data_IF_626954957213
#
_entry.id   IF_626954957213
#
_cell.length_a   1.000
_cell.length_b   1.000
_cell.length_c   1.000
_cell.angle_alpha   90.00
_cell.angle_beta   90.00
_cell.angle_gamma   90.00
#
_symmetry.space_group_name_H-M   'P 1'
#
loop_
_entity.id
_entity.type
_entity.pdbx_description
1 polymer ?
#
# COMPACT_ATOMS: atom_id res chain seq x y z
N UNK A 1 -19.46 10.20 -9.83
CA UNK A 1 -17.94 9.50 -10.21
C UNK A 1 -18.13 7.79 -10.25
N UNK A 2 -18.99 6.92 -11.13
CA UNK A 2 -19.17 5.53 -11.11
C UNK A 2 -18.05 4.64 -10.98
N UNK A 3 -17.45 4.34 -10.10
CA UNK A 3 -16.39 2.86 -9.43
C UNK A 3 -17.10 1.99 -10.62
N UNK A 4 -16.55 1.86 -11.69
CA UNK A 4 -16.40 0.86 -12.76
C UNK A 4 -16.25 -0.67 -11.82
N UNK A 5 -16.94 -1.60 -11.85
CA UNK A 5 -16.64 -2.80 -11.05
C UNK A 5 -15.85 -3.12 -12.37
N UNK A 6 -14.56 -3.93 -11.60
CA UNK A 6 -13.77 -4.60 -12.98
C UNK A 6 -14.57 -5.98 -13.00
N UNK A 7 -14.59 -6.09 -14.28
CA UNK A 7 -15.68 -7.34 -14.93
C UNK A 7 -15.10 -8.49 -14.20
N UNK A 8 -15.78 -9.34 -13.93
CA UNK A 8 -15.31 -10.41 -14.11
C UNK A 8 -14.99 -11.51 -14.96
N UNK A 9 -13.38 -11.45 -15.12
CA UNK A 9 -12.93 -12.89 -16.38
C UNK A 9 -11.75 -12.34 -16.69
N UNK A 10 -10.97 -10.98 -16.43
CA UNK A 10 -9.69 -10.88 -16.66
C UNK A 10 -8.66 -11.42 -15.62
N UNK A 11 -8.33 -12.70 -16.38
CA UNK A 11 -7.21 -13.22 -15.20
C UNK A 11 -5.54 -12.11 -15.03
N UNK A 12 -5.54 -12.01 -13.95
CA UNK A 12 -4.46 -10.91 -13.62
C UNK A 12 -3.39 -11.66 -13.77
N UNK A 13 -3.34 -13.19 -13.87
CA UNK A 13 -2.09 -14.05 -14.17
C UNK A 13 -1.24 -14.12 -15.20
N UNK A 14 -2.15 -13.90 -16.47
CA UNK A 14 -1.19 -14.15 -17.95
C UNK A 14 -0.61 -15.13 -18.15
N UNK A 15 0.20 -15.36 -18.83
CA UNK A 15 1.38 -16.92 -19.00
C UNK A 15 2.15 -16.51 -18.14
N UNK A 16 2.52 -17.85 -17.71
CA UNK A 16 3.78 -18.27 -17.14
C UNK A 16 5.21 -18.20 -17.71
N UNK A 17 6.47 -17.09 -16.92
CA UNK A 17 7.55 -16.83 -17.40
C UNK A 17 8.64 -17.99 -16.34
N UNK A 18 8.08 -18.77 -15.28
CA UNK A 18 9.23 -19.53 -15.10
C UNK A 18 8.62 -21.49 -15.11
N UNK A 19 9.72 -21.56 -15.20
CA UNK A 19 9.51 -23.67 -14.99
C UNK A 19 8.64 -23.79 -14.09
N UNK A 20 7.98 -24.60 -14.08
CA UNK A 20 6.99 -25.78 -13.13
C UNK A 20 8.27 -26.22 -12.27
N UNK A 21 7.77 -25.61 -10.71
CA UNK A 21 8.74 -26.34 -9.57
C UNK A 21 9.00 -25.30 -8.74
N UNK A 22 9.63 -24.18 -8.86
CA UNK A 22 9.60 -23.17 -8.17
C UNK A 22 8.32 -23.17 -7.16
N UNK A 23 8.67 -22.47 -5.85
CA UNK A 23 7.58 -22.21 -4.67
C UNK A 23 7.19 -20.74 -5.16
N UNK A 24 7.79 -20.28 -5.77
CA UNK A 24 7.14 -18.60 -6.40
C UNK A 24 7.01 -18.27 -7.88
N UNK A 25 6.02 -19.23 -8.33
CA UNK A 25 5.86 -18.99 -9.89
C UNK A 25 5.46 -17.80 -9.89
N UNK A 26 6.61 -16.72 -11.43
CA UNK A 26 6.12 -15.78 -12.15
C UNK A 26 5.59 -16.00 -13.34
N UNK A 27 4.38 -14.69 -13.83
CA UNK A 27 3.78 -14.43 -14.64
C UNK A 27 4.00 -12.77 -15.27
N UNK A 28 3.72 -13.05 -16.44
CA UNK A 28 3.42 -11.67 -16.54
C UNK A 28 2.32 -10.69 -16.13
N UNK A 29 1.35 -11.22 -15.03
CA UNK A 29 0.67 -9.80 -14.50
C UNK A 29 0.17 -8.91 -15.29
N UNK A 30 -1.02 -8.15 -14.63
CA UNK A 30 -1.52 -6.97 -15.06
C UNK A 30 -0.70 -5.54 -14.63
N UNK A 31 -0.78 -4.69 -15.70
CA UNK A 31 -0.52 -3.46 -15.16
C UNK A 31 -1.05 -2.25 -14.49
N UNK A 32 -2.45 -3.28 -13.85
CA UNK A 32 -3.96 -2.20 -13.39
C UNK A 32 -4.20 -3.49 -11.90
N UNK A 33 -4.99 -2.63 -11.45
CA UNK A 33 -4.52 -1.96 -10.63
C UNK A 33 -3.27 -1.71 -10.25
N UNK A 34 -2.66 -0.54 -9.79
CA UNK A 34 -1.12 0.02 -8.82
C UNK A 34 -1.13 -0.68 -7.44
N UNK A 35 -0.18 -1.44 -7.12
CA UNK A 35 -0.06 -1.57 -5.95
C UNK A 35 -0.02 -2.97 -5.94
N UNK A 36 0.10 -3.69 -4.63
CA UNK A 36 -0.62 -5.06 -4.93
C UNK A 36 -1.56 -5.40 -4.97
N UNK A 37 -2.19 -6.63 -5.84
CA UNK A 37 -3.36 -6.83 -5.36
C UNK A 37 -3.75 -8.71 -5.15
N UNK A 38 -4.20 -8.80 -4.22
CA UNK A 38 -4.06 -10.39 -3.71
C UNK A 38 -5.48 -10.98 -4.62
N UNK A 39 -5.26 -12.42 -4.77
CA UNK A 39 -6.21 -13.18 -5.27
C UNK A 39 -6.05 -14.66 -4.50
N UNK A 40 -6.91 -15.36 -4.69
CA UNK A 40 -6.80 -16.90 -4.17
C UNK A 40 -6.01 -18.04 -4.72
N UNK A 41 -5.25 -17.59 -5.89
CA UNK A 41 -3.41 -17.65 -6.21
C UNK A 41 -2.41 -16.87 -6.09
N UNK A 42 -2.65 -16.13 -5.85
CA UNK A 42 -1.20 -15.31 -5.85
C UNK A 42 -1.44 -14.17 -5.62
N UNK A 43 -0.55 -12.75 -5.95
CA UNK A 43 -0.46 -11.28 -5.55
C UNK A 43 -0.23 -10.55 -7.52
N UNK A 44 -0.90 -10.07 -7.81
CA UNK A 44 0.01 -9.18 -8.83
C UNK A 44 0.44 -8.12 -7.86
N UNK A 45 1.53 -7.51 -8.68
CA UNK A 45 2.22 -6.94 -7.77
C UNK A 45 2.23 -5.17 -9.27
N UNK A 46 1.82 -4.12 -9.46
CA UNK A 46 1.82 -3.02 -10.02
C UNK A 46 2.51 -1.95 -10.07
N UNK A 47 4.17 -1.81 -10.54
CA UNK A 47 4.75 -0.23 -9.85
C UNK A 47 5.22 0.61 -11.54
N UNK A 48 4.37 2.04 -11.22
CA UNK A 48 4.71 3.13 -11.90
C UNK A 48 6.24 3.32 -11.75
N UNK A 49 7.15 2.85 -12.98
CA UNK A 49 8.79 3.90 -13.23
C UNK A 49 9.04 4.37 -14.77
N UNK A 50 8.54 5.97 -14.81
CA UNK A 50 9.21 5.80 -16.59
C UNK A 50 10.25 5.38 -16.69
N UNK A 51 11.60 6.05 -15.78
CA UNK A 51 12.93 6.02 -16.48
C UNK A 51 13.73 4.76 -15.52
N UNK A 52 13.01 3.60 -15.10
CA UNK A 52 13.58 2.67 -14.44
C UNK A 52 14.03 1.95 -15.59
N UNK A 53 15.41 1.46 -15.66
CA UNK A 53 16.11 0.45 -16.10
C UNK A 53 16.08 -0.99 -15.85
N UNK A 54 16.18 -1.23 -14.59
CA UNK A 54 15.87 -2.66 -14.08
C UNK A 54 14.76 -2.15 -12.45
N UNK A 55 14.12 -3.38 -12.53
CA UNK A 55 13.04 -3.14 -10.82
C UNK A 55 13.35 -4.62 -10.12
N UNK A 56 13.35 -4.87 -9.44
CA UNK A 56 13.50 -6.06 -8.21
C UNK A 56 12.09 -6.33 -7.42
N UNK A 57 11.82 -6.67 -7.44
CA UNK A 57 9.96 -7.23 -6.30
C UNK A 57 11.29 -8.30 -5.33
N UNK A 58 11.01 -7.59 -3.99
CA UNK A 58 11.46 -8.21 -3.10
C UNK A 58 10.31 -8.99 -1.95
N UNK A 59 10.41 -10.20 -1.61
CA UNK A 59 9.43 -10.49 -1.09
C UNK A 59 9.78 -10.98 0.50
N UNK A 60 9.13 -10.82 1.53
CA UNK A 60 9.36 -11.33 2.64
C UNK A 60 8.18 -11.93 3.07
N UNK A 61 8.19 -13.29 3.67
CA UNK A 61 7.01 -13.96 4.72
C UNK A 61 6.71 -13.66 5.37
N UNK A 62 7.13 -12.51 6.17
CA UNK A 62 6.95 -11.72 7.12
C UNK A 62 7.40 -10.29 7.28
N UNK A 63 6.31 -9.24 7.45
CA UNK A 63 6.98 -7.87 7.16
C UNK A 63 8.58 -7.68 8.20
N UNK A 64 8.46 -8.20 9.28
CA UNK A 64 9.69 -8.02 10.25
C UNK A 64 10.88 -9.06 9.81
N UNK A 65 10.43 -9.99 8.61
CA UNK A 65 11.89 -10.42 8.11
C UNK A 65 13.19 -9.13 7.96
N UNK A 66 14.16 -9.63 8.39
CA UNK A 66 15.24 -8.40 8.02
C UNK A 66 16.02 -9.43 6.29
N UNK A 67 15.86 -10.22 6.06
CA UNK A 67 16.09 -10.43 4.46
C UNK A 67 15.14 -11.23 3.71
N UNK A 68 14.87 -11.09 2.24
CA UNK A 68 13.70 -11.17 1.52
C UNK A 68 14.20 -13.05 1.63
N UNK A 69 12.70 -13.50 1.79
CA UNK A 69 12.69 -14.76 1.68
C UNK A 69 12.87 -15.34 -0.32
N UNK A 70 12.39 -14.33 -1.30
CA UNK A 70 12.73 -14.28 -2.50
C UNK A 70 12.67 -13.27 -2.95
N UNK A 71 14.08 -12.54 -4.24
CA UNK A 71 14.39 -11.36 -4.89
C UNK A 71 13.39 -12.31 -6.37
N UNK A 72 13.04 -11.36 -6.78
CA UNK A 72 12.51 -11.33 -8.50
C UNK A 72 13.07 -10.48 -9.05
N UNK A 73 13.84 -10.23 -10.39
CA UNK A 73 14.01 -9.69 -11.46
C UNK A 73 13.14 -9.56 -11.92
N UNK A 74 12.19 -8.33 -12.31
CA UNK A 74 11.34 -8.02 -13.64
C UNK A 74 11.92 -7.70 -14.82
N UNK A 75 11.51 -8.42 -15.38
CA UNK A 75 12.35 -8.55 -16.83
C UNK A 75 11.46 -7.60 -18.08
N UNK A 76 11.64 -6.33 -18.43
CA UNK A 76 11.35 -5.22 -19.38
C UNK A 76 10.78 -5.94 -20.39
N UNK A 77 10.48 -7.01 -21.05
CA UNK A 77 10.40 -7.36 -22.24
C UNK A 77 8.95 -8.10 -21.86
N UNK A 78 8.87 -8.92 -20.75
CA UNK A 78 7.94 -9.63 -20.22
C UNK A 78 7.40 -8.72 -19.44
N UNK A 79 8.00 -8.05 -18.22
CA UNK A 79 7.37 -7.35 -17.16
C UNK A 79 7.18 -5.99 -16.88
N UNK A 80 6.90 -5.49 -18.15
CA UNK A 80 7.05 -4.09 -18.43
C UNK A 80 6.23 -3.51 -19.87
N UNK A 81 5.02 -3.18 -19.32
CA UNK A 81 4.01 -2.01 -20.36
C UNK A 81 4.10 -0.49 -19.85
N UNK A 82 4.95 -0.41 -21.17
CA UNK A 82 4.76 1.21 -20.90
C UNK A 82 5.77 1.46 -19.92
N UNK A 83 5.33 2.31 -18.86
CA UNK A 83 6.21 2.63 -17.85
C UNK A 83 6.17 2.50 -16.84
N UNK A 84 5.11 0.79 -17.01
CA UNK A 84 4.25 0.26 -16.21
C UNK A 84 5.38 -1.21 -15.60
N UNK A 85 5.83 -1.64 -14.62
CA UNK A 85 6.35 -3.03 -14.11
C UNK A 85 5.29 -3.42 -13.67
N UNK A 86 5.28 -4.49 -13.74
CA UNK A 86 4.83 -5.25 -13.18
C UNK A 86 4.49 -7.04 -13.25
N UNK A 87 3.52 -7.78 -12.12
CA UNK A 87 4.09 -9.32 -12.10
C UNK A 87 3.02 -9.78 -11.25
N UNK A 88 2.29 -11.02 -11.65
CA UNK A 88 2.26 -12.17 -10.85
C UNK A 88 2.65 -13.13 -9.98
N UNK A 89 2.83 -13.00 -9.15
CA UNK A 89 3.36 -14.39 -8.30
C UNK A 89 2.35 -15.01 -7.49
N UNK A 90 2.28 -16.69 -8.11
CA UNK A 90 1.54 -17.44 -7.52
C UNK A 90 2.37 -17.70 -6.04
N UNK A 91 1.35 -17.89 -5.63
CA UNK A 91 1.57 -18.12 -3.97
C UNK A 91 1.63 -17.08 -2.87
N UNK A 92 2.19 -16.04 -3.03
CA UNK A 92 2.10 -14.52 -2.38
C UNK A 92 0.82 -14.24 -1.88
N UNK A 93 0.48 -14.48 -0.24
CA UNK A 93 -0.84 -14.17 0.33
C UNK A 93 -0.83 -12.63 1.21
N UNK A 94 -1.75 -12.29 1.65
CA UNK A 94 -2.11 -11.06 2.59
C UNK A 94 -1.30 -11.57 3.29
N UNK A 95 -0.83 -10.47 4.31
CA UNK A 95 0.03 -10.48 5.38
C UNK A 95 1.48 -10.98 4.96
N UNK A 96 1.76 -11.10 4.02
CA UNK A 96 3.42 -11.11 3.58
C UNK A 96 3.87 -9.52 2.88
N UNK A 97 5.11 -9.47 3.58
CA UNK A 97 5.72 -8.17 3.06
C UNK A 97 6.20 -8.10 1.81
N UNK A 98 6.52 -7.16 0.72
CA UNK A 98 7.06 -6.73 0.06
C UNK A 98 7.70 -5.23 -0.16
N UNK A 99 8.67 -4.98 -0.91
CA UNK A 99 9.48 -4.13 -1.52
C UNK A 99 9.95 -4.13 -2.41
N UNK A 100 11.10 -2.79 -3.26
CA UNK A 100 11.64 -2.63 -4.23
C UNK A 100 13.11 -2.25 -4.59
N UNK A 101 13.75 -2.86 -5.21
CA UNK A 101 15.08 -1.87 -5.60
C UNK A 101 14.82 -1.65 -6.85
N UNK A 102 15.05 -0.38 -7.25
CA UNK A 102 14.87 0.21 -8.77
C UNK A 102 16.32 0.91 -9.49
N UNK A 103 17.15 0.65 -10.00
CA UNK A 103 17.81 0.91 -11.11
C UNK A 103 17.11 2.08 -12.11
N UNK A 104 18.41 3.10 -12.68
CA UNK A 104 17.99 3.88 -13.45
C UNK A 104 19.02 5.08 -13.08
N UNK A 105 18.51 6.47 -14.37
CA UNK A 105 19.45 7.35 -14.16
C UNK A 105 19.90 8.20 -12.64
N UNK A 106 21.27 8.66 -12.72
CA UNK A 106 21.93 9.16 -11.39
C UNK A 106 22.26 10.67 -11.94
N UNK A 107 21.24 11.29 -12.07
CA UNK A 107 21.33 12.70 -12.54
C UNK A 107 20.69 13.47 -11.54
N UNK A 108 20.75 13.72 -10.38
CA UNK A 108 19.88 14.23 -9.37
C UNK A 108 19.30 15.93 -9.87
N UNK A 109 20.34 16.89 -10.81
CA UNK A 109 20.14 17.99 -11.15
C UNK A 109 19.21 17.95 -12.70
N UNK A 110 18.86 17.13 -12.92
CA UNK A 110 17.51 16.23 -13.57
C UNK A 110 16.23 15.61 -12.99
N UNK A 111 16.35 15.87 -11.58
CA UNK A 111 15.60 15.13 -11.02
C UNK A 111 15.51 13.41 -10.04
N UNK A 112 15.97 12.57 -11.09
CA UNK A 112 16.53 11.04 -11.34
C UNK A 112 17.56 10.95 -9.67
N UNK A 113 17.37 10.46 -9.09
CA UNK A 113 17.83 9.90 -8.02
C UNK A 113 18.03 8.09 -7.92
N UNK A 114 18.14 7.68 -8.74
CA UNK A 114 17.92 5.87 -8.27
C UNK A 114 19.24 5.26 -7.70
N UNK A 115 18.68 4.49 -7.11
CA UNK A 115 19.90 3.54 -5.87
C UNK A 115 19.36 2.50 -5.82
N UNK A 116 19.88 1.17 -6.58
CA UNK A 116 19.64 0.07 -6.56
C UNK A 116 20.46 -0.47 -5.28
N UNK A 117 20.86 0.50 -4.19
CA UNK A 117 20.87 -0.40 -3.06
C UNK A 117 20.05 -0.22 -1.77
N UNK A 118 18.80 0.38 -2.11
CA UNK A 118 17.78 1.02 -1.28
C UNK A 118 17.06 -0.22 -2.12
N UNK A 119 16.53 -0.46 -0.48
CA UNK A 119 15.08 -1.24 -0.44
C UNK A 119 13.87 -0.02 -0.13
N UNK A 120 12.67 0.18 -1.31
CA UNK A 120 12.30 1.11 -1.01
C UNK A 120 10.22 0.53 -1.03
N UNK A 121 9.88 0.70 -0.38
CA UNK A 121 7.82 0.79 -0.11
C UNK A 121 7.51 0.98 -1.31
N UNK A 122 6.68 0.25 -1.75
CA UNK A 122 5.62 0.74 -2.83
C UNK A 122 5.14 1.57 -2.33
N UNK A 123 5.23 3.26 -3.56
CA UNK A 123 3.92 4.15 -3.49
C UNK A 123 2.54 3.88 -3.19
N UNK A 124 2.05 2.76 -3.81
CA UNK A 124 0.31 2.29 -3.67
C UNK A 124 0.34 1.26 -2.52
N UNK A 125 0.75 1.25 -2.14
CA UNK A 125 0.72 0.43 -0.88
C UNK A 125 -0.39 0.50 -0.09
N UNK A 126 -1.20 -0.73 0.21
CA UNK A 126 -2.01 -0.55 1.19
C UNK A 126 -2.24 -0.02 2.81
N UNK A 127 -1.00 -1.02 2.94
CA UNK A 127 -0.46 -1.10 4.26
C UNK A 127 1.08 -1.07 4.39
N UNK A 128 1.73 -0.49 5.80
CA UNK A 128 3.08 -0.54 5.65
C UNK A 128 3.52 -0.95 6.74
N UNK A 129 4.88 -2.02 7.38
CA UNK A 129 4.98 -1.85 8.74
C UNK A 129 6.58 -1.17 8.60
N UNK A 130 6.24 -0.49 9.75
CA UNK A 130 7.44 0.28 10.34
C UNK A 130 8.20 -0.22 10.96
N UNK A 131 8.18 -1.58 11.58
CA UNK A 131 8.96 -2.40 12.99
C UNK A 131 10.78 -2.53 12.60
N UNK A 132 10.79 -2.55 11.15
CA UNK A 132 12.38 -2.54 11.36
C UNK A 132 12.66 -1.14 10.65
N UNK A 133 11.99 0.42 10.71
CA UNK A 133 12.38 1.24 9.73
C UNK A 133 13.49 2.03 10.92
N UNK A 134 14.36 2.13 10.05
CA UNK A 134 15.46 3.25 10.60
C UNK A 134 15.41 3.93 9.57
N UNK A 135 15.02 5.76 9.50
CA UNK A 135 15.47 6.87 8.39
C UNK A 135 16.88 6.56 8.34
N UNK A 136 17.78 6.39 9.58
CA UNK A 136 19.53 6.84 9.07
C UNK A 136 20.10 6.06 8.00
N UNK A 137 19.52 4.81 8.33
CA UNK A 137 20.02 3.84 7.12
C UNK A 137 19.60 3.97 6.07
N UNK A 138 17.91 4.36 5.23
CA UNK A 138 17.44 4.79 4.90
C UNK A 138 18.34 6.17 3.71
N UNK A 139 19.02 6.87 4.45
CA UNK A 139 19.96 8.12 4.40
C UNK A 139 21.06 7.63 3.78
N UNK A 140 22.08 7.12 4.91
CA UNK A 140 23.12 6.74 4.28
C UNK A 140 23.52 5.84 3.03
N UNK A 141 24.65 5.85 2.51
CA UNK A 141 24.93 4.95 1.58
C UNK A 141 25.17 3.58 2.04
N UNK A 142 25.03 2.43 1.11
CA UNK A 142 24.95 1.27 1.38
C UNK A 142 23.31 0.35 1.42
N UNK A 143 23.34 -0.86 1.60
CA UNK A 143 22.16 -1.68 1.47
C UNK A 143 21.68 -0.79 2.92
N UNK A 144 20.21 -0.80 2.71
CA UNK A 144 19.37 -1.25 4.12
C UNK A 144 17.89 -2.12 4.15
N UNK A 145 18.38 -3.29 3.67
CA UNK A 145 17.81 -4.35 3.76
C UNK A 145 16.87 -4.75 4.95
N UNK A 146 17.69 -4.42 6.00
CA UNK A 146 17.13 -5.30 7.01
C UNK A 146 16.21 -4.08 8.00
N UNK A 147 16.47 -2.70 7.68
CA UNK A 147 15.91 -1.54 8.43
C UNK A 147 15.04 -0.54 7.43
N UNK A 148 14.70 -1.22 6.07
CA UNK A 148 13.63 -0.64 5.27
C UNK A 148 12.33 -0.87 5.88
N UNK A 149 11.34 -0.23 5.81
CA UNK A 149 9.89 -0.19 5.49
C UNK A 149 9.38 -1.24 4.78
N UNK A 150 8.63 -1.88 5.15
CA UNK A 150 7.93 -3.38 4.17
C UNK A 150 6.93 -2.48 3.75
N UNK A 151 5.91 -2.75 2.59
CA UNK A 151 4.90 -2.85 2.23
C UNK A 151 3.82 -3.90 2.38
N UNK A 152 2.61 -3.95 2.23
CA UNK A 152 2.43 -5.16 3.12
C UNK A 152 1.12 -5.84 2.07
N UNK A 153 1.05 -7.06 1.84
CA UNK A 153 -0.03 -7.43 1.12
C UNK A 153 -1.34 -7.33 1.54
N UNK A 154 -1.88 -6.58 1.28
CA UNK A 154 -3.63 -6.23 2.21
C UNK A 154 -4.58 -6.52 1.03
N UNK A 155 -5.42 -7.77 1.59
CA UNK A 155 -7.11 -8.03 1.09
C UNK A 155 -8.15 -6.93 1.57
N UNK A 156 -8.44 -6.27 0.63
CA UNK A 156 -9.51 -5.09 1.17
C UNK A 156 -10.86 -5.67 0.68
N UNK A 157 -11.05 -6.72 0.37
CA UNK A 157 -12.32 -7.46 0.08
C UNK A 157 -12.52 -8.35 1.19
N UNK A 158 -11.90 -8.77 2.18
CA UNK A 158 -12.28 -9.39 3.10
C UNK A 158 -12.48 -9.10 3.97
N UNK A 159 -12.73 -7.68 4.44
CA UNK A 159 -13.37 -6.49 5.34
C UNK A 159 -14.81 -6.89 5.41
N UNK A 160 -15.33 -7.05 6.20
CA UNK A 160 -17.14 -7.65 6.45
C UNK A 160 -17.73 -6.26 6.98
N UNK A 161 -18.21 -5.51 5.98
CA UNK A 161 -18.81 -3.86 5.98
C UNK A 161 -20.31 -4.59 7.21
N UNK A 162 -20.50 -6.11 7.42
CA UNK A 162 -21.74 -6.21 8.08
C UNK A 162 -22.94 -5.17 7.64
N UNK A 163 -23.11 -5.37 6.33
CA UNK A 163 -24.26 -5.26 5.27
C UNK A 163 -24.45 -3.30 5.25
N UNK A 164 -23.21 -2.77 5.96
CA UNK A 164 -23.31 -1.37 5.64
C UNK A 164 -23.40 -0.93 4.13
N UNK A 165 -24.03 0.06 3.80
CA UNK A 165 -24.05 0.62 2.11
C UNK A 165 -23.77 2.02 2.21
N UNK A 166 -23.05 3.04 0.97
CA UNK A 166 -22.55 3.94 0.97
C UNK A 166 -24.32 4.67 0.72
N UNK A 167 -24.32 5.88 1.44
CA UNK A 167 -25.70 6.71 1.59
C UNK A 167 -25.79 7.23 0.82
N UNK A 168 -24.81 7.61 -0.55
CA UNK A 168 -25.04 8.49 -1.72
C UNK A 168 -26.00 9.77 -1.45
N UNK A 169 -25.96 10.47 -0.16
CA UNK A 169 -26.22 11.75 -0.25
C UNK A 169 -26.05 12.99 -1.54
N UNK A 170 -26.70 13.52 -1.83
CA UNK A 170 -26.72 14.77 -2.50
C UNK A 170 -25.51 15.69 -1.93
N UNK A 171 -24.75 15.98 -2.38
CA UNK A 171 -23.33 17.06 -1.80
C UNK A 171 -24.05 18.29 -1.50
N UNK A 172 -25.80 18.74 -2.04
CA UNK A 172 -26.03 20.19 -1.80
C UNK A 172 -26.62 19.87 -0.43
N UNK A 173 -26.81 18.95 0.27
CA UNK A 173 -27.66 18.25 1.32
C UNK A 173 -26.24 17.96 2.55
N UNK A 174 -25.23 17.80 2.21
CA UNK A 174 -24.31 17.27 2.73
C UNK A 174 -23.76 18.96 4.03
N UNK A 175 -23.68 18.27 5.11
CA UNK A 175 -22.84 19.38 6.06
C UNK A 175 -21.59 18.16 6.61
N UNK A 176 -20.61 18.83 5.96
CA UNK A 176 -18.91 17.93 6.34
C UNK A 176 -18.43 18.72 7.45
N UNK A 177 -17.94 17.80 8.66
CA UNK A 177 -17.08 18.44 9.65
C UNK A 177 -16.13 17.88 9.18
N UNK A 178 -14.79 18.58 9.17
CA UNK A 178 -13.49 18.32 8.75
C UNK A 178 -12.57 18.43 10.41
N UNK A 179 -12.03 17.15 10.20
CA UNK A 179 -11.60 16.58 11.37
C UNK A 179 -10.14 15.91 12.17
N UNK A 180 -9.33 16.18 12.56
CA UNK A 180 -8.05 15.40 13.01
C UNK A 180 -8.46 14.45 14.03
N UNK A 181 -8.63 12.94 14.08
CA UNK A 181 -8.61 12.09 15.02
C UNK A 181 -8.11 12.31 16.32
N UNK A 182 -6.62 12.38 16.45
CA UNK A 182 -5.99 12.94 17.69
C UNK A 182 -6.78 14.03 18.57
N UNK A 183 -7.11 14.87 17.35
CA UNK A 183 -6.93 16.31 18.23
C UNK A 183 -8.82 16.66 18.62
N UNK A 184 -9.62 15.54 18.06
CA UNK A 184 -11.27 15.87 18.20
C UNK A 184 -11.43 15.70 19.86
N UNK A 185 -11.29 13.93 20.12
CA UNK A 185 -11.49 13.54 21.11
C UNK A 185 -10.23 13.73 22.57
N UNK A 186 -9.26 13.97 22.29
CA UNK A 186 -7.64 14.35 22.81
C UNK A 186 -8.40 14.91 24.44
N UNK A 187 -8.77 15.81 24.81
CA UNK A 187 -9.25 16.73 25.88
C UNK A 187 -10.04 16.07 26.76
N UNK A 188 -10.04 16.01 27.84
CA UNK A 188 -10.64 15.57 29.13
C UNK A 188 -11.76 15.89 29.26
N UNK A 189 -12.06 16.58 28.45
CA UNK A 189 -13.54 17.47 28.41
C UNK A 189 -14.43 16.50 27.38
N UNK A 190 -14.02 15.91 26.69
CA UNK A 190 -14.00 14.93 25.48
C UNK A 190 -15.95 14.04 26.15
N UNK A 191 -15.03 13.85 27.34
CA UNK A 191 -15.76 12.64 28.17
C UNK A 191 -16.15 11.40 27.94
N UNK A 192 -15.38 11.13 26.51
CA UNK A 192 -15.20 9.46 25.85
C UNK A 192 -14.03 8.72 27.07
N UNK A 193 -14.49 7.36 26.21
CA UNK A 193 -13.75 6.09 26.98
C UNK A 193 -12.12 5.95 26.77
N UNK A 194 -12.03 6.58 25.27
CA UNK A 194 -11.02 6.22 23.92
C UNK A 194 -10.67 7.41 23.39
N UNK A 195 -10.07 8.32 24.38
CA UNK A 195 -9.73 9.67 23.86
C UNK A 195 -8.45 9.66 22.83
N UNK A 196 -8.41 10.84 22.14
CA UNK A 196 -7.71 10.43 20.60
C UNK A 196 -7.50 9.25 19.43
N UNK A 197 -8.78 8.80 19.98
CA UNK A 197 -8.69 7.31 19.18
C UNK A 197 -9.70 7.27 17.53
N UNK A 198 -9.63 6.81 16.92
CA UNK A 198 -11.24 6.52 16.04
C UNK A 198 -12.24 5.79 17.26
N UNK A 199 -12.14 5.07 17.65
CA UNK A 199 -13.08 4.73 19.37
C UNK A 199 -13.60 5.80 19.66
N UNK A 200 -12.98 6.37 20.48
CA UNK A 200 -13.16 7.61 20.91
C UNK A 200 -14.47 8.52 19.84
N UNK A 201 -13.79 8.65 18.69
CA UNK A 201 -14.43 9.29 17.57
C UNK A 201 -15.88 8.63 17.33
N UNK A 202 -15.94 7.18 17.13
CA UNK A 202 -17.69 6.75 17.48
C UNK A 202 -18.21 6.88 18.29
N UNK A 203 -17.78 7.28 19.40
CA UNK A 203 -18.02 7.55 21.08
C UNK A 203 -18.90 8.91 20.69
N UNK A 204 -18.87 9.70 19.71
CA UNK A 204 -19.23 11.02 19.55
C UNK A 204 -20.10 10.97 18.74
N UNK A 205 -20.40 10.14 17.49
CA UNK A 205 -21.36 10.13 16.56
C UNK A 205 -22.53 11.14 17.08
N UNK A 206 -23.31 10.81 18.08
CA UNK A 206 -24.53 10.97 18.72
C UNK A 206 -24.51 12.72 18.57
N UNK A 207 -23.17 13.30 19.12
CA UNK A 207 -22.92 14.58 19.11
C UNK A 207 -22.99 15.08 17.54
N UNK A 208 -22.33 14.62 17.14
CA UNK A 208 -21.91 15.19 15.28
C UNK A 208 -23.24 15.04 15.08
N UNK A 209 -24.00 14.23 15.10
CA UNK A 209 -25.81 13.64 14.39
C UNK A 209 -26.98 14.93 15.16
N UNK A 210 -25.96 15.72 16.36
CA UNK A 210 -27.05 16.26 17.06
C UNK A 210 -26.72 17.99 16.69
N UNK A 211 -25.55 17.79 15.97
CA UNK A 211 -25.11 19.29 15.24
C UNK A 211 -25.84 19.52 14.00
N UNK A 212 -26.28 18.61 13.34
CA UNK A 212 -26.71 18.24 11.87
C UNK A 212 -25.61 17.83 10.83
N UNK A 213 -24.59 17.14 11.68
CA UNK A 213 -23.36 16.75 10.57
C UNK A 213 -23.70 15.68 9.74
N UNK A 214 -23.57 15.54 8.64
CA UNK A 214 -24.32 14.37 7.82
C UNK A 214 -22.48 13.42 7.01
N UNK A 215 -21.37 13.94 7.10
CA UNK A 215 -20.12 13.65 6.79
C UNK A 215 -19.38 14.37 7.88
N UNK A 216 -18.21 13.60 7.88
CA UNK A 216 -16.86 13.63 8.45
C UNK A 216 -15.56 13.55 7.14
N UNK A 217 -14.80 14.37 7.44
CA UNK A 217 -13.48 14.80 6.53
C UNK A 217 -12.41 14.43 7.44
N UNK A 218 -11.97 13.40 7.59
CA UNK A 218 -10.72 13.09 8.31
C UNK A 218 -9.55 13.37 7.76
N UNK A 219 -8.90 13.91 8.81
CA UNK A 219 -7.16 14.30 8.33
C UNK A 219 -6.18 14.15 9.53
N UNK A 220 -5.06 14.01 9.25
CA UNK A 220 -4.94 12.53 8.60
C UNK A 220 -5.12 11.49 8.71
N UNK A 221 -5.17 10.84 8.22
CA UNK A 221 -5.55 9.21 8.16
C UNK A 221 -4.77 7.96 7.77
N UNK A 222 -3.63 8.32 7.23
CA UNK A 222 -2.30 7.51 6.29
C UNK A 222 -1.53 7.56 7.66
N UNK A 223 -0.58 6.05 7.10
CA UNK A 223 0.31 5.74 8.28
C UNK A 223 1.40 6.65 8.10
N UNK A 224 1.90 7.40 9.40
CA UNK A 224 3.04 8.14 9.41
C UNK A 224 4.10 7.74 10.69
N UNK A 225 5.45 8.07 10.25
CA UNK A 225 6.55 7.72 10.89
C UNK A 225 6.30 8.78 12.20
N UNK A 226 5.90 8.08 13.75
CA UNK A 226 5.72 9.08 14.45
C UNK A 226 7.18 9.12 15.60
N UNK A 227 8.39 8.69 15.22
CA UNK A 227 9.34 8.52 15.59
C UNK A 227 10.68 9.94 15.21
N UNK A 228 9.54 10.27 14.33
CA UNK A 228 10.20 11.43 13.03
C UNK A 228 9.48 12.86 13.59
N UNK A 229 8.87 13.22 14.34
CA UNK A 229 8.39 14.89 15.00
C UNK A 229 9.06 15.06 16.46
#
# INVERSE_FOLDING_TARGET
MTLTQATPGTSLKGRPLEPSGTAFRRYKGSAHPFGSTPTTEGTNFSLFSANATAVQLLLFDHPSDKQPSKVIDLDPGDNRSFNIWHAFIEGVKPGMGYAYRVDGPREPWNGHRFNPEKVLADPYSKGNSLELWERGSACLPGDNVETSMRSVVIDLEDYDWEGDQPLNKEMSDSVIYEMHVGGFTKSPTSGVKHPGTYLGLIEKIPYLQSLGITAVELIPCCSFDHTDV
#
